data_IF_279435194945
#
_entry.id   IF_279435194945
#
_cell.length_a   1.000
_cell.length_b   1.000
_cell.length_c   1.000
_cell.angle_alpha   90.00
_cell.angle_beta   90.00
_cell.angle_gamma   90.00
#
_symmetry.space_group_name_H-M   'P 1'
#
loop_
_entity.id
_entity.type
_entity.pdbx_description
1 polymer ?
#
# COMPACT_ATOMS: atom_id res chain seq x y z
N UNK A 1 46.92 29.88 14.83
CA UNK A 1 46.05 28.94 13.32
C UNK A 1 45.22 28.46 14.11
N UNK A 2 43.94 29.46 13.92
CA UNK A 2 42.56 29.64 14.68
C UNK A 2 41.63 28.24 13.85
N UNK A 3 40.50 27.85 14.19
CA UNK A 3 39.98 27.05 13.86
C UNK A 3 38.57 28.24 12.85
N UNK A 4 38.68 28.80 11.87
CA UNK A 4 37.63 29.32 11.38
C UNK A 4 36.47 28.90 11.35
N UNK A 5 35.47 29.42 12.03
CA UNK A 5 34.15 28.90 12.04
C UNK A 5 33.83 29.29 10.73
N UNK A 6 32.78 28.38 9.90
CA UNK A 6 32.46 28.82 8.79
C UNK A 6 31.04 29.87 9.56
N UNK A 7 30.53 30.52 8.34
CA UNK A 7 29.12 31.55 8.94
C UNK A 7 28.24 30.44 8.19
N UNK A 8 27.19 30.84 9.24
CA UNK A 8 25.64 29.95 8.75
C UNK A 8 25.98 28.38 9.02
N UNK A 9 26.56 28.00 9.56
CA UNK A 9 26.25 26.39 10.68
C UNK A 9 25.21 25.97 11.33
N UNK A 10 24.12 26.63 11.67
CA UNK A 10 23.02 26.11 12.77
C UNK A 10 22.30 25.44 11.46
N UNK A 11 22.92 24.21 11.12
CA UNK A 11 21.59 23.13 10.61
C UNK A 11 20.76 22.85 11.87
N UNK A 12 20.04 23.18 11.45
CA UNK A 12 18.56 23.18 12.64
C UNK A 12 18.05 21.66 12.95
N UNK A 13 18.98 21.15 13.78
CA UNK A 13 18.38 19.16 14.03
C UNK A 13 17.02 18.95 13.97
N UNK A 14 15.98 20.10 14.66
CA UNK A 14 15.08 20.19 14.49
C UNK A 14 13.80 20.06 13.43
N UNK A 15 14.40 20.66 12.44
CA UNK A 15 14.10 20.62 10.26
C UNK A 15 14.32 19.15 10.47
N UNK A 16 15.11 18.50 10.80
CA UNK A 16 15.53 17.08 10.25
C UNK A 16 14.83 16.09 10.70
N UNK A 17 13.60 16.24 11.62
CA UNK A 17 12.89 15.06 11.81
C UNK A 17 11.96 14.65 10.93
N UNK A 18 12.39 13.54 10.10
CA UNK A 18 11.63 12.80 8.97
C UNK A 18 10.02 13.55 8.94
N UNK A 19 10.08 13.88 7.93
CA UNK A 19 8.77 15.41 7.53
C UNK A 19 7.74 13.86 6.87
N UNK A 20 7.99 12.91 6.55
CA UNK A 20 7.34 12.04 5.75
C UNK A 20 6.33 11.66 6.67
N UNK A 21 7.08 11.01 7.97
CA UNK A 21 5.77 10.38 9.10
C UNK A 21 5.08 11.53 9.55
N UNK A 22 4.79 12.52 9.35
CA UNK A 22 4.15 13.56 9.94
C UNK A 22 2.82 13.47 9.27
N UNK A 23 1.65 13.22 10.28
CA UNK A 23 0.34 13.02 9.20
C UNK A 23 0.06 13.91 8.17
N UNK A 24 0.07 15.08 7.96
CA UNK A 24 0.06 16.17 6.99
C UNK A 24 0.12 15.65 5.83
N UNK A 25 1.78 14.66 5.69
CA UNK A 25 2.51 14.23 4.29
C UNK A 25 2.18 12.60 4.00
N UNK A 26 1.66 12.13 5.14
CA UNK A 26 1.48 10.61 5.33
C UNK A 26 1.12 9.83 3.63
N UNK A 27 1.87 8.89 3.19
CA UNK A 27 2.02 8.45 2.29
C UNK A 27 0.77 7.33 2.59
N UNK A 28 0.39 6.49 1.64
CA UNK A 28 -0.24 5.15 1.87
C UNK A 28 1.07 3.99 2.51
N UNK A 29 -0.06 2.90 3.28
CA UNK A 29 0.38 1.99 3.92
C UNK A 29 0.98 1.09 3.26
N UNK A 30 1.49 0.18 2.96
CA UNK A 30 2.19 -1.08 2.43
C UNK A 30 1.14 -2.47 2.50
N UNK A 31 0.02 -2.11 3.58
CA UNK A 31 -0.88 -3.02 3.62
C UNK A 31 -1.88 -2.88 2.48
N UNK A 32 -2.18 -1.35 2.42
CA UNK A 32 -3.32 -0.66 1.61
C UNK A 32 -2.87 -1.10 0.78
N UNK A 33 -1.75 -0.81 0.28
CA UNK A 33 -0.87 -1.41 -1.12
C UNK A 33 -0.79 -2.65 -2.19
N UNK A 34 -1.10 -3.34 -0.64
CA UNK A 34 -1.74 -4.84 -1.09
C UNK A 34 -3.03 -5.13 -1.12
N UNK A 35 -3.33 -4.68 -0.51
CA UNK A 35 -5.31 -4.55 -0.71
C UNK A 35 -5.56 -4.06 -2.60
N UNK A 36 -4.92 -3.16 -2.56
CA UNK A 36 -4.87 -2.62 -4.27
C UNK A 36 -4.32 -3.38 -5.15
N UNK A 37 -3.82 -4.30 -4.75
CA UNK A 37 -2.56 -4.95 -5.71
C UNK A 37 -3.66 -6.51 -5.82
N UNK A 38 -4.20 -6.68 -4.81
CA UNK A 38 -5.55 -7.85 -5.06
C UNK A 38 -6.07 -7.52 -6.26
N UNK A 39 -6.77 -9.10 -6.91
CA UNK A 39 -7.60 -8.97 -7.83
C UNK A 39 -8.87 -8.04 -7.49
N UNK A 40 -9.56 -6.84 -8.21
CA UNK A 40 -10.44 -6.32 -8.47
C UNK A 40 -9.92 -5.04 -7.46
N UNK A 41 -8.95 -4.96 -6.66
CA UNK A 41 -8.14 -3.87 -5.65
C UNK A 41 -7.53 -2.77 -6.62
N UNK A 42 -7.19 -2.60 -7.46
CA UNK A 42 -6.77 -2.28 -8.74
C UNK A 42 -8.04 -1.38 -9.72
N UNK A 43 -8.59 -2.11 -9.37
CA UNK A 43 -10.46 -0.87 -10.06
C UNK A 43 -11.14 -0.19 -8.68
N UNK A 44 -10.55 -0.87 -7.62
CA UNK A 44 -11.30 -0.05 -6.26
C UNK A 44 -10.17 1.71 -6.47
N UNK A 45 -9.19 0.99 -6.89
CA UNK A 45 -7.58 2.27 -6.58
C UNK A 45 -8.43 3.16 -7.83
N UNK A 46 -8.53 2.77 -8.79
CA UNK A 46 -9.18 3.78 -9.84
C UNK A 46 -10.38 4.48 -9.68
N UNK A 47 -11.02 3.78 -9.51
CA UNK A 47 -12.27 3.90 -8.82
C UNK A 47 -12.21 5.48 -7.20
N UNK A 48 -11.09 5.23 -6.93
CA UNK A 48 -11.23 6.37 -5.77
C UNK A 48 -10.44 7.20 -6.63
N UNK A 49 -9.51 6.97 -7.70
CA UNK A 49 -8.64 8.27 -8.58
C UNK A 49 -10.06 9.28 -9.43
N UNK A 50 -11.37 8.73 -9.71
CA UNK A 50 -12.61 9.03 -10.25
C UNK A 50 -12.98 10.41 -8.83
N UNK A 51 -13.01 9.71 -7.89
CA UNK A 51 -13.37 10.85 -6.63
C UNK A 51 -12.69 11.72 -6.20
N UNK A 52 -11.33 11.79 -6.64
CA UNK A 52 -10.56 12.80 -6.63
C UNK A 52 -10.78 13.64 -8.10
N UNK A 53 -10.62 14.72 -7.34
CA UNK A 53 -10.05 16.62 -8.85
C UNK A 53 -8.90 15.66 -9.74
N UNK A 54 -9.58 15.47 -10.75
CA UNK A 54 -8.69 14.82 -11.40
C UNK A 54 -7.58 15.72 -12.22
N UNK A 55 -8.24 16.94 -12.42
CA UNK A 55 -7.50 18.36 -12.62
C UNK A 55 -6.24 18.50 -11.56
N UNK A 56 -5.89 18.51 -10.29
CA UNK A 56 -5.38 18.51 -9.10
C UNK A 56 -4.34 17.95 -9.18
N UNK A 57 -4.50 16.64 -10.09
CA UNK A 57 -3.67 15.48 -10.06
C UNK A 57 -2.49 15.68 -11.12
N UNK A 58 -1.37 15.52 -10.87
CA UNK A 58 -0.24 15.50 -12.08
C UNK A 58 -0.49 14.49 -13.20
N UNK A 59 -1.00 15.25 -14.70
CA UNK A 59 -0.77 14.11 -15.88
C UNK A 59 -2.18 13.98 -15.80
N UNK A 60 -3.27 14.57 -14.87
CA UNK A 60 -4.69 13.88 -15.11
C UNK A 60 -4.96 12.88 -14.64
N UNK A 61 -3.84 12.29 -13.57
CA UNK A 61 -3.67 11.07 -13.30
C UNK A 61 -4.06 9.79 -14.12
N UNK A 62 -3.69 9.61 -14.96
CA UNK A 62 -3.14 9.07 -16.53
C UNK A 62 -1.85 8.44 -16.41
N UNK A 63 -0.79 8.64 -16.00
CA UNK A 63 0.20 8.05 -15.70
C UNK A 63 0.87 7.74 -14.18
N UNK A 64 -0.02 6.38 -13.80
CA UNK A 64 0.20 6.11 -12.15
C UNK A 64 0.77 5.36 -12.09
N UNK A 65 1.73 4.73 -11.06
CA UNK A 65 2.24 3.26 -10.71
C UNK A 65 1.43 2.77 -9.06
N UNK A 66 0.64 1.63 -9.03
CA UNK A 66 0.15 1.57 -8.09
C UNK A 66 0.79 0.65 -6.95
N UNK A 67 1.53 -0.02 -7.36
CA UNK A 67 3.15 -0.16 -6.03
C UNK A 67 3.20 0.88 -5.69
N UNK A 68 3.56 2.18 -6.11
CA UNK A 68 3.97 3.19 -4.95
C UNK A 68 3.00 3.98 -4.82
N UNK A 69 1.58 3.78 -5.03
CA UNK A 69 0.77 4.90 -4.91
C UNK A 69 1.24 6.58 -5.58
N UNK A 70 1.78 6.11 -6.31
CA UNK A 70 2.45 7.91 -7.10
C UNK A 70 1.94 8.17 -8.40
N UNK A 71 1.41 9.42 -8.76
CA UNK A 71 1.35 10.01 -9.85
C UNK A 71 2.13 10.63 -10.86
N UNK A 72 2.64 10.21 -11.97
CA UNK A 72 3.67 11.22 -12.93
C UNK A 72 2.86 12.48 -14.04
N UNK A 73 3.64 13.05 -14.42
CA UNK A 73 3.18 14.10 -15.20
C UNK A 73 2.85 13.54 -16.82
N UNK A 74 3.73 12.67 -16.97
CA UNK A 74 3.94 11.68 -18.56
C UNK A 74 4.53 10.22 -18.30
N UNK A 75 3.95 9.23 -19.72
CA UNK A 75 4.32 8.35 -19.73
C UNK A 75 6.16 7.79 -19.65
N UNK A 76 6.81 8.90 -19.77
CA UNK A 76 8.34 8.58 -19.57
C UNK A 76 8.72 8.86 -18.43
N UNK A 77 8.20 9.65 -17.71
CA UNK A 77 8.72 9.71 -15.83
C UNK A 77 8.20 8.37 -15.68
N UNK A 78 6.90 7.95 -15.90
CA UNK A 78 6.61 6.53 -15.53
C UNK A 78 7.78 5.28 -15.65
N UNK A 79 7.73 5.50 -16.35
CA UNK A 79 8.55 3.92 -17.64
C UNK A 79 9.74 4.67 -16.48
N UNK A 80 10.68 5.49 -16.45
CA UNK A 80 11.91 5.86 -15.95
C UNK A 80 11.84 5.48 -14.23
N UNK A 81 10.82 5.78 -13.31
CA UNK A 81 10.63 5.39 -12.48
C UNK A 81 10.28 3.96 -12.24
N UNK A 82 9.61 3.22 -13.12
CA UNK A 82 9.30 1.69 -12.51
C UNK A 82 11.40 0.78 -12.97
N UNK A 83 11.90 1.55 -14.10
CA UNK A 83 13.29 0.80 -14.08
C UNK A 83 14.02 1.73 -13.09
N UNK A 84 13.20 2.34 -12.24
CA UNK A 84 14.60 3.14 -10.86
C UNK A 84 14.58 1.68 -9.71
N UNK A 85 16.00 2.10 -8.83
CA UNK A 85 16.13 1.32 -7.27
C UNK A 85 15.08 1.75 -6.60
N UNK A 86 14.28 2.87 -6.59
CA UNK A 86 13.29 2.94 -5.34
C UNK A 86 11.80 2.33 -5.80
N UNK A 87 11.63 1.95 -6.95
CA UNK A 87 10.55 1.18 -7.32
C UNK A 87 10.39 -0.42 -6.82
N UNK A 88 11.77 -0.67 -7.83
CA UNK A 88 12.58 -2.14 -7.33
C UNK A 88 12.57 -2.36 -5.77
N UNK A 89 13.12 -1.66 -4.73
CA UNK A 89 12.60 -1.92 -3.44
C UNK A 89 10.99 -1.99 -3.07
N UNK A 90 10.44 -0.87 -3.58
CA UNK A 90 9.23 -1.44 -3.29
C UNK A 90 8.60 -2.59 -3.77
N UNK A 91 9.15 -3.02 -4.99
CA UNK A 91 8.28 -4.36 -5.00
C UNK A 91 8.67 -5.34 -4.46
N UNK A 92 9.89 -5.32 -3.82
CA UNK A 92 10.66 -6.05 -2.67
C UNK A 92 10.12 -6.40 -1.44
N UNK A 93 9.30 -4.87 -0.77
CA UNK A 93 8.75 -5.07 -0.35
C UNK A 93 7.20 -5.58 0.28
N UNK A 94 6.18 -5.30 -1.05
CA UNK A 94 5.77 -6.35 -1.37
C UNK A 94 5.40 -7.39 -1.93
N UNK A 95 6.78 -7.96 -2.16
CA UNK A 95 6.53 -9.81 -1.96
C UNK A 95 6.42 -9.99 -0.38
N UNK A 96 7.11 -9.27 0.39
CA UNK A 96 6.60 -9.91 1.59
C UNK A 96 5.28 -9.88 2.16
N UNK A 97 4.67 -10.93 3.22
CA UNK A 97 3.27 -10.65 3.36
C UNK A 97 2.96 -9.27 4.80
N UNK A 98 2.25 -8.65 4.24
CA UNK A 98 2.29 -7.15 4.99
C UNK A 98 1.61 -7.51 6.28
N UNK A 99 2.25 -6.66 7.57
CA UNK A 99 2.36 -6.59 9.21
C UNK A 99 0.68 -6.51 9.21
N UNK A 100 0.39 -7.65 9.90
CA UNK A 100 -1.38 -7.29 10.73
C UNK A 100 -1.59 -7.02 12.15
N UNK A 101 -2.63 -6.39 12.50
CA UNK A 101 -2.99 -6.23 13.38
C UNK A 101 -3.14 -7.53 14.23
N UNK A 102 -3.55 -8.27 13.61
CA UNK A 102 -4.04 -10.01 14.13
C UNK A 102 -2.72 -10.52 14.84
N UNK A 103 -1.65 -10.46 13.82
CA UNK A 103 0.08 -11.16 13.85
C UNK A 103 0.60 -10.36 15.57
N UNK A 104 0.14 -9.04 15.41
CA UNK A 104 0.72 -8.60 16.50
C UNK A 104 0.15 -9.02 17.96
N UNK A 105 -1.48 -8.80 17.68
CA UNK A 105 -1.76 -9.53 19.03
C UNK A 105 -1.26 -10.91 19.39
N UNK A 106 -1.44 -11.88 18.07
CA UNK A 106 -0.82 -13.36 18.24
C UNK A 106 0.13 -13.63 19.21
N UNK A 107 1.63 -12.46 18.52
CA UNK A 107 2.90 -12.35 19.03
C UNK A 107 2.73 -12.18 20.57
N UNK A 108 1.83 -11.53 21.51
CA UNK A 108 1.73 -11.07 22.71
C UNK A 108 0.61 -12.15 23.35
N UNK A 109 0.74 -13.07 22.73
CA UNK A 109 -0.25 -14.32 23.18
C UNK A 109 -1.81 -13.79 23.02
N UNK A 110 -2.05 -12.49 23.05
CA UNK A 110 -3.51 -12.41 22.34
C UNK A 110 -3.99 -12.63 21.35
N UNK A 111 -4.56 -14.44 21.54
CA UNK A 111 -5.40 -14.79 20.46
C UNK A 111 -6.85 -14.58 20.78
N UNK A 112 -7.61 -13.78 19.42
CA UNK A 112 -8.79 -14.51 19.35
C UNK A 112 -8.87 -16.31 18.96
N UNK A 113 -9.44 -16.64 20.08
CA UNK A 113 -10.03 -18.23 20.02
C UNK A 113 -11.09 -18.32 19.26
N UNK A 114 -10.98 -18.42 17.61
CA UNK A 114 -12.17 -18.48 16.99
C UNK A 114 -12.56 -19.97 17.43
N UNK A 115 -13.90 -19.82 18.26
CA UNK A 115 -14.09 -20.81 19.12
C UNK A 115 -14.63 -22.24 17.73
N UNK A 116 -15.04 -23.37 18.17
CA UNK A 116 -15.42 -24.36 16.50
C UNK A 116 -16.43 -23.50 15.31
N UNK A 117 -17.11 -22.25 16.13
CA UNK A 117 -18.41 -21.64 15.49
C UNK A 117 -17.45 -20.84 14.85
N UNK A 118 -16.93 -19.93 14.82
CA UNK A 118 -15.33 -19.19 14.29
C UNK A 118 -14.66 -20.32 13.08
N UNK A 119 -14.18 -20.98 13.78
CA UNK A 119 -13.58 -22.25 12.61
C UNK A 119 -14.19 -22.64 11.69
N UNK A 120 -15.69 -22.83 12.22
CA UNK A 120 -16.34 -23.95 10.79
C UNK A 120 -16.94 -23.11 9.62
N UNK A 121 -17.19 -21.06 10.03
CA UNK A 121 -17.32 -20.27 9.09
C UNK A 121 -15.93 -20.49 8.35
N UNK A 122 -15.25 -20.25 8.84
CA UNK A 122 -13.68 -20.16 7.92
C UNK A 122 -13.41 -21.15 6.68
N UNK A 123 -14.13 -22.26 7.45
CA UNK A 123 -14.47 -23.66 6.49
C UNK A 123 -15.12 -23.83 5.65
N UNK A 124 -15.98 -23.25 5.57
CA UNK A 124 -17.43 -22.79 5.04
C UNK A 124 -16.97 -21.85 3.80
N UNK A 125 -16.50 -20.78 4.33
CA UNK A 125 -16.39 -19.73 3.46
C UNK A 125 -14.95 -20.11 2.23
N UNK A 126 -14.17 -20.88 2.65
CA UNK A 126 -12.87 -21.50 1.89
C UNK A 126 -13.58 -22.33 1.07
N UNK A 127 -14.65 -23.47 2.02
CA UNK A 127 -15.51 -24.39 0.37
C UNK A 127 -16.58 -23.49 -0.54
N UNK A 128 -16.57 -22.31 -0.37
CA UNK A 128 -17.49 -21.59 -0.64
C UNK A 128 -16.38 -20.63 -2.19
N UNK A 129 -15.33 -19.86 -1.25
CA UNK A 129 -14.28 -19.61 -2.48
C UNK A 129 -13.90 -20.83 -3.24
N UNK A 130 -13.50 -21.63 -3.33
CA UNK A 130 -13.55 -22.77 -4.09
C UNK A 130 -14.23 -23.51 -5.10
N UNK A 131 -15.62 -23.65 -4.70
CA UNK A 131 -16.73 -23.51 -5.33
C UNK A 131 -17.12 -22.83 -6.17
N UNK A 132 -16.68 -21.64 -5.66
CA UNK A 132 -16.92 -20.18 -6.90
C UNK A 132 -15.41 -20.33 -8.05
N UNK A 133 -14.36 -20.56 -7.80
CA UNK A 133 -13.28 -20.73 -8.18
C UNK A 133 -13.41 -22.24 -9.44
N UNK A 134 -14.40 -23.14 -8.63
CA UNK A 134 -14.34 -24.34 -9.68
C UNK A 134 -15.36 -23.93 -10.86
N UNK A 135 -16.42 -22.78 -10.73
CA UNK A 135 -17.29 -22.59 -12.01
C UNK A 135 -18.38 -23.39 -11.66
N UNK A 136 -18.81 -24.37 -10.26
CA UNK A 136 -20.29 -24.58 -10.26
C UNK A 136 -20.94 -23.59 -9.58
N UNK A 137 -21.35 -22.76 -10.18
CA UNK A 137 -22.54 -21.72 -10.37
C UNK A 137 -23.96 -22.17 -10.57
N UNK A 138 -24.33 -22.93 -9.92
CA UNK A 138 -25.84 -23.54 -10.33
C UNK A 138 -26.66 -23.07 -10.99
N UNK A 139 -26.62 -22.86 -12.45
CA UNK A 139 -27.55 -23.00 -13.12
C UNK A 139 -29.08 -23.51 -12.42
N UNK A 140 -30.06 -23.25 -11.72
CA UNK A 140 -31.06 -23.46 -11.23
C UNK A 140 -31.90 -21.92 -11.50
N UNK A 141 -33.22 -22.22 -12.38
CA UNK A 141 -34.53 -21.79 -12.43
C UNK A 141 -34.59 -19.98 -13.11
#
# INVERSE_FOLDING_TARGET
>A
MGRNRRSRTHSNPKKNQATDIKTRRYKRDIDQIHEDMKDGGKKKFLEDLTKKDIEDLPGLAQHVCVACARYFADSAALSTHVRGKPHKRQLKKLEEEPYTIEESRRAVGLGVDKGEYGKRKEREAKEEEERAAKGETAMEA
#
